data_IF_311474369873
#
_entry.id   IF_311474369873
#
_cell.length_a   1.000
_cell.length_b   1.000
_cell.length_c   1.000
_cell.angle_alpha   90.00
_cell.angle_beta   90.00
_cell.angle_gamma   90.00
#
_symmetry.space_group_name_H-M   'P 1'
#
loop_
_entity.id
_entity.type
_entity.pdbx_description
1 polymer ?
#
# COMPACT_ATOMS: atom_id res chain seq x y z
N UNK A 1 -14.09 19.71 27.29
CA UNK A 1 -13.75 18.96 25.91
C UNK A 1 -14.24 17.25 26.20
N UNK A 2 -14.62 16.91 25.27
CA UNK A 2 -15.21 15.25 25.34
C UNK A 2 -14.23 14.32 24.70
N UNK A 3 -13.64 12.99 25.39
CA UNK A 3 -12.52 12.34 24.72
C UNK A 3 -12.97 12.05 23.16
N UNK A 4 -11.83 12.27 22.58
CA UNK A 4 -11.11 11.53 21.03
C UNK A 4 -11.85 10.13 20.93
N UNK A 5 -11.66 9.31 21.86
CA UNK A 5 -11.86 8.28 22.15
C UNK A 5 -12.96 7.66 23.02
N UNK A 6 -14.31 8.45 22.79
CA UNK A 6 -15.63 7.98 22.93
C UNK A 6 -16.47 8.38 22.37
N UNK A 7 -17.30 7.03 22.34
CA UNK A 7 -18.48 7.08 20.85
C UNK A 7 -19.41 8.44 21.47
N UNK A 8 -20.12 8.50 19.48
CA UNK A 8 -21.31 9.21 19.27
C UNK A 8 -22.77 9.01 20.08
N UNK A 9 -23.58 10.07 20.70
CA UNK A 9 -24.37 9.47 21.21
C UNK A 9 -25.29 9.17 19.34
N UNK A 10 -25.12 9.59 18.29
CA UNK A 10 -25.09 9.01 16.85
C UNK A 10 -24.25 8.50 16.75
N UNK A 11 -24.61 6.82 16.63
CA UNK A 11 -23.91 5.59 16.14
C UNK A 11 -23.16 6.11 14.36
N UNK A 12 -24.26 6.77 13.89
CA UNK A 12 -23.73 6.91 12.22
C UNK A 12 -22.32 7.76 11.95
N UNK A 13 -21.91 9.14 13.34
CA UNK A 13 -21.00 9.14 13.57
C UNK A 13 -20.39 8.77 14.38
N UNK A 14 -19.79 7.65 14.81
CA UNK A 14 -18.72 6.65 15.48
C UNK A 14 -17.91 5.95 14.00
N UNK A 15 -16.69 5.93 14.48
CA UNK A 15 -15.69 5.49 13.81
C UNK A 15 -15.34 4.45 14.38
N UNK A 16 -15.48 2.83 14.23
CA UNK A 16 -14.98 1.55 16.01
C UNK A 16 -13.78 0.94 15.38
N UNK A 17 -12.81 1.14 16.00
CA UNK A 17 -11.07 0.70 15.75
C UNK A 17 -11.41 -0.95 15.46
N UNK A 18 -11.93 -1.57 16.17
CA UNK A 18 -12.40 -3.07 16.07
C UNK A 18 -13.34 -4.19 15.54
N UNK A 19 -14.28 -3.06 14.87
CA UNK A 19 -15.12 -3.64 14.08
C UNK A 19 -14.75 -4.73 12.67
N UNK A 20 -13.73 -4.47 12.11
CA UNK A 20 -13.37 -4.81 11.00
C UNK A 20 -11.75 -5.87 11.92
N UNK A 21 -11.57 -5.51 12.80
CA UNK A 21 -10.34 -6.40 13.52
C UNK A 21 -10.95 -7.45 14.51
N UNK A 22 -9.94 -8.34 14.03
CA UNK A 22 -9.88 -9.47 14.80
C UNK A 22 -8.78 -10.14 15.42
N UNK A 23 -9.30 -10.69 17.00
CA UNK A 23 -8.04 -11.27 17.45
C UNK A 23 -7.51 -12.89 16.83
N UNK A 24 -8.62 -13.41 16.15
CA UNK A 24 -8.01 -14.70 15.53
C UNK A 24 -7.35 -15.15 13.97
N UNK A 25 -7.13 -13.63 13.34
CA UNK A 25 -6.68 -13.31 11.86
C UNK A 25 -5.92 -12.38 11.83
N UNK A 26 -4.11 -12.06 12.19
CA UNK A 26 -3.48 -11.47 12.26
C UNK A 26 -3.71 -11.01 10.15
N UNK A 27 -3.77 -11.61 9.48
CA UNK A 27 -3.99 -11.73 7.56
C UNK A 27 -4.84 -11.02 7.83
N UNK A 28 -5.89 -11.12 8.39
CA UNK A 28 -7.43 -10.06 8.12
C UNK A 28 -7.27 -8.90 8.31
N UNK A 29 -6.36 -8.63 9.42
CA UNK A 29 -6.50 -7.49 10.31
C UNK A 29 -5.79 -6.28 9.35
N UNK A 30 -4.09 -7.01 8.70
CA UNK A 30 -3.78 -6.48 7.67
C UNK A 30 -4.01 -5.76 6.59
N UNK A 31 -5.06 -7.31 5.85
CA UNK A 31 -6.03 -6.66 4.70
C UNK A 31 -6.64 -5.11 5.11
N UNK A 32 -7.48 -5.02 6.01
CA UNK A 32 -8.63 -4.34 6.55
C UNK A 32 -7.91 -3.01 6.52
N UNK A 33 -6.99 -2.93 7.45
CA UNK A 33 -6.11 -1.69 7.43
C UNK A 33 -5.16 -1.69 6.33
N UNK A 34 -4.80 -2.22 5.74
CA UNK A 34 -4.40 -1.90 4.07
C UNK A 34 -5.52 -1.52 3.29
N UNK A 35 -6.52 -1.61 2.79
CA UNK A 35 -7.40 -1.63 2.26
C UNK A 35 -8.11 -0.25 2.74
N UNK A 36 -8.01 0.66 4.36
CA UNK A 36 -8.48 1.63 5.09
C UNK A 36 -7.45 2.93 4.29
N UNK A 37 -5.83 2.24 4.26
CA UNK A 37 -4.63 3.42 4.15
C UNK A 37 -5.12 3.57 2.22
N UNK A 38 -5.24 2.65 1.58
CA UNK A 38 -5.45 2.52 0.21
C UNK A 38 -6.52 3.76 -0.40
N UNK A 39 -7.73 3.13 0.08
CA UNK A 39 -8.78 4.09 0.57
C UNK A 39 -8.42 5.13 0.49
N UNK A 40 -8.24 5.71 1.96
CA UNK A 40 -8.42 6.98 2.18
C UNK A 40 -7.24 7.75 1.13
N UNK A 41 -6.14 7.19 0.37
CA UNK A 41 -5.12 7.34 -0.43
C UNK A 41 -5.79 8.37 -1.43
N UNK A 42 -6.94 7.04 -2.01
CA UNK A 42 -8.07 7.39 -3.81
C UNK A 42 -8.92 8.87 -3.05
N UNK A 43 -9.54 8.58 -2.16
CA UNK A 43 -10.79 9.51 -1.67
C UNK A 43 -10.05 10.74 -1.28
N UNK A 44 -8.92 10.88 -0.67
CA UNK A 44 -8.68 12.28 -0.76
C UNK A 44 -7.70 13.04 -2.14
N UNK A 45 -7.13 12.06 -2.90
CA UNK A 45 -6.84 12.80 -4.17
C UNK A 45 -7.86 12.61 -4.94
N UNK A 46 -9.28 12.14 -5.32
CA UNK A 46 -10.29 12.41 -5.60
C UNK A 46 -10.83 13.87 -5.11
N UNK A 47 -10.90 13.98 -3.56
CA UNK A 47 -11.55 15.47 -3.18
C UNK A 47 -10.23 16.82 -3.23
N UNK A 48 -9.06 16.52 -3.66
CA UNK A 48 -8.27 17.58 -4.21
C UNK A 48 -8.59 18.11 -5.61
N UNK A 49 -8.64 16.55 -6.62
CA UNK A 49 -8.75 16.60 -7.92
C UNK A 49 -10.40 17.46 -8.31
N UNK A 50 -11.31 16.98 -7.83
CA UNK A 50 -12.46 17.85 -7.26
C UNK A 50 -12.62 19.71 -7.17
N UNK A 51 -11.74 19.78 -6.15
CA UNK A 51 -11.62 21.48 -5.53
C UNK A 51 -10.03 21.42 -4.93
N UNK A 52 -9.11 22.37 -6.04
CA UNK A 52 -7.68 22.43 -5.83
C UNK A 52 -8.11 24.42 -6.01
N UNK A 53 -8.74 25.02 -5.57
CA UNK A 53 -8.70 26.15 -5.34
C UNK A 53 -7.78 27.40 -4.74
N UNK A 54 -7.54 26.19 -3.34
CA UNK A 54 -6.49 27.35 -2.44
C UNK A 54 -5.19 25.89 -2.40
N UNK A 55 -5.38 25.61 -3.11
CA UNK A 55 -4.06 25.06 -3.57
C UNK A 55 -3.71 23.27 -2.80
N UNK A 56 -5.11 22.79 -1.77
CA UNK A 56 -4.55 22.19 -1.33
C UNK A 56 -4.29 20.74 -1.66
N UNK A 57 -3.69 20.30 -2.57
CA UNK A 57 -3.17 19.52 -3.30
C UNK A 57 -1.93 19.25 -2.80
N UNK A 58 -1.23 20.51 -3.01
CA UNK A 58 0.15 20.41 -2.58
C UNK A 58 0.54 20.42 -1.30
N UNK A 59 -0.72 20.61 -0.34
CA UNK A 59 -0.51 20.23 1.42
C UNK A 59 -1.00 18.70 1.52
N UNK A 60 -1.88 18.12 1.08
CA UNK A 60 -2.32 16.68 0.87
C UNK A 60 -1.70 15.65 0.13
N UNK A 61 -0.83 15.87 -0.72
CA UNK A 61 0.17 14.86 -1.72
C UNK A 61 1.01 14.44 -1.04
N UNK A 62 1.50 14.95 0.42
CA UNK A 62 2.94 13.66 0.97
C UNK A 62 2.05 13.19 2.19
N UNK A 63 0.85 13.19 2.37
CA UNK A 63 -0.38 12.01 3.40
C UNK A 63 -1.25 11.08 2.29
N UNK A 64 -1.28 11.83 1.14
CA UNK A 64 -1.67 10.54 -0.25
C UNK A 64 -1.07 10.14 -0.84
N UNK A 65 0.19 9.83 -0.66
CA UNK A 65 1.41 9.37 -1.29
C UNK A 65 1.69 8.59 0.03
N UNK A 66 1.69 8.99 1.84
CA UNK A 66 2.27 8.12 2.46
C UNK A 66 1.37 7.12 2.52
N UNK A 67 -0.07 7.13 2.69
CA UNK A 67 -1.52 5.81 2.85
C UNK A 67 -1.35 5.41 1.56
N UNK A 68 -0.62 5.66 0.09
CA UNK A 68 -1.06 4.74 -0.82
C UNK A 68 -0.16 3.50 -0.98
N UNK A 69 1.37 4.17 -0.57
CA UNK A 69 2.50 3.46 -0.05
C UNK A 69 2.27 2.34 0.88
N UNK A 70 1.72 2.61 2.11
CA UNK A 70 1.54 2.22 3.00
C UNK A 70 0.24 1.19 2.73
N UNK A 71 -0.46 1.09 2.33
CA UNK A 71 -1.46 0.28 2.01
C UNK A 71 -0.67 -0.74 0.85
N UNK A 72 0.08 -0.40 -0.23
CA UNK A 72 0.74 -1.01 -0.85
C UNK A 72 1.29 -2.21 0.16
N UNK A 73 2.25 -1.90 0.82
CA UNK A 73 3.05 -2.49 2.11
C UNK A 73 1.60 -3.50 2.56
N UNK A 74 1.49 -2.92 3.44
CA UNK A 74 0.83 -3.85 4.26
C UNK A 74 -0.41 -5.26 3.30
N UNK A 75 -0.82 -4.78 2.18
CA UNK A 75 -1.72 -5.54 1.14
C UNK A 75 -0.60 -6.68 0.72
N UNK A 76 0.79 -6.22 0.10
CA UNK A 76 1.35 -7.02 -0.07
C UNK A 76 2.26 -8.06 1.23
N UNK A 77 2.05 -7.55 2.44
CA UNK A 77 2.31 -8.50 3.73
C UNK A 77 1.44 -9.61 3.67
N UNK A 78 0.69 -9.14 3.80
CA UNK A 78 -0.71 -10.10 3.66
C UNK A 78 -0.35 -11.09 2.70
N UNK A 79 -0.52 -11.28 1.86
CA UNK A 79 -0.67 -11.76 0.34
C UNK A 79 0.91 -12.81 0.79
N UNK A 80 1.89 -12.04 1.07
CA UNK A 80 3.43 -12.68 1.11
C UNK A 80 3.51 -13.59 2.65
N UNK A 81 2.29 -12.84 3.54
CA UNK A 81 2.23 -14.14 4.45
C UNK A 81 0.68 -15.19 4.34
N UNK A 82 0.58 -14.91 3.79
CA UNK A 82 -1.05 -15.63 2.85
C UNK A 82 -0.23 -17.36 2.28
N UNK A 83 1.06 -16.74 1.02
CA UNK A 83 1.55 -17.50 0.89
C UNK A 83 2.50 -18.24 1.29
N UNK A 84 2.93 -17.84 2.58
CA UNK A 84 4.00 -18.36 3.77
C UNK A 84 3.10 -19.54 4.12
N UNK A 85 1.69 -19.53 4.68
CA UNK A 85 0.43 -20.34 4.95
C UNK A 85 0.70 -21.67 3.51
N UNK A 86 0.18 -21.08 2.66
CA UNK A 86 0.13 -22.12 1.63
C UNK A 86 1.54 -23.10 1.53
N UNK A 87 2.75 -22.34 1.76
CA UNK A 87 3.84 -23.24 0.86
C UNK A 87 4.54 -23.64 2.65
N UNK A 88 3.54 -23.94 3.94
CA UNK A 88 3.74 -24.03 4.82
C UNK A 88 5.49 -23.92 5.51
N UNK A 89 5.67 -22.68 5.37
CA UNK A 89 6.44 -21.95 5.36
C UNK A 89 6.26 -21.22 7.02
N UNK A 90 7.28 -21.58 8.02
CA UNK A 90 7.03 -21.17 9.71
C UNK A 90 7.26 -19.92 9.78
N UNK A 91 7.06 -18.97 8.48
CA UNK A 91 7.03 -17.48 8.56
C UNK A 91 6.00 -16.24 8.73
N UNK A 92 5.82 -15.39 9.12
CA UNK A 92 4.97 -14.47 9.27
C UNK A 92 4.65 -13.47 8.51
N UNK A 93 5.85 -12.50 8.55
CA UNK A 93 6.62 -11.45 7.71
C UNK A 93 7.67 -11.34 7.37
N UNK A 94 7.72 -11.83 6.58
CA UNK A 94 9.29 -11.13 5.64
C UNK A 94 9.76 -10.16 5.19
N UNK A 95 11.44 -9.69 5.17
CA UNK A 95 11.61 -8.23 4.51
C UNK A 95 11.00 -7.02 5.58
N UNK A 96 12.10 -6.43 5.13
CA UNK A 96 12.52 -4.93 5.77
C UNK A 96 10.79 -3.91 5.08
N UNK A 97 10.86 -2.45 5.27
CA UNK A 97 9.58 -1.78 5.06
C UNK A 97 9.75 -1.43 2.79
N UNK A 98 10.70 -2.09 2.38
CA UNK A 98 10.93 -2.25 0.83
C UNK A 98 9.89 -2.87 0.19
N UNK A 99 8.75 -1.90 -0.44
CA UNK A 99 7.53 -2.26 -0.94
C UNK A 99 8.31 -3.27 -2.33
N UNK A 100 9.28 -2.76 -2.88
CA UNK A 100 10.29 -3.51 -4.37
C UNK A 100 10.43 -4.98 -3.69
N UNK A 101 11.29 -5.09 -2.44
CA UNK A 101 11.78 -6.21 -2.13
C UNK A 101 10.48 -7.37 -1.51
N UNK A 102 9.21 -6.88 -1.06
CA UNK A 102 8.05 -7.77 -0.49
C UNK A 102 7.61 -7.77 -1.73
N UNK A 103 7.42 -7.51 -3.01
CA UNK A 103 6.82 -7.50 -4.00
C UNK A 103 7.69 -8.88 -4.85
N UNK A 104 9.00 -8.55 -5.02
CA UNK A 104 9.94 -9.52 -5.32
C UNK A 104 9.38 -11.03 -4.89
N UNK A 105 9.20 -11.03 -3.72
CA UNK A 105 9.39 -12.26 -2.50
C UNK A 105 7.88 -12.54 -2.86
N UNK A 106 6.90 -11.57 -2.78
CA UNK A 106 5.47 -12.19 -3.38
C UNK A 106 5.85 -13.18 -4.41
N UNK A 107 6.29 -12.62 -5.95
CA UNK A 107 6.39 -13.36 -7.12
C UNK A 107 7.44 -14.34 -7.47
N UNK A 108 8.62 -14.32 -6.44
CA UNK A 108 9.10 -15.81 -6.19
C UNK A 108 8.25 -16.96 -5.53
N UNK A 109 7.41 -16.49 -4.67
CA UNK A 109 6.54 -17.53 -3.98
C UNK A 109 5.20 -18.41 -4.63
N UNK A 110 4.60 -17.32 -5.93
CA UNK A 110 3.53 -17.46 -7.07
C UNK A 110 4.41 -18.29 -7.76
N UNK A 111 5.53 -18.61 -8.17
CA UNK A 111 6.56 -19.22 -9.04
C UNK A 111 6.22 -20.29 -8.34
N UNK A 112 7.34 -20.30 -7.30
CA UNK A 112 7.08 -21.48 -6.11
C UNK A 112 6.04 -22.24 -6.15
N UNK A 113 4.79 -22.11 -5.23
CA UNK A 113 3.71 -22.29 -5.61
C UNK A 113 3.10 -23.15 -6.59
N UNK A 114 2.79 -22.29 -8.11
CA UNK A 114 1.79 -22.28 -8.74
C UNK A 114 2.90 -22.76 -10.05
N UNK A 115 3.95 -22.80 -10.34
CA UNK A 115 5.16 -22.36 -11.08
C UNK A 115 5.20 -21.29 -12.16
N UNK A 116 5.58 -21.53 -12.85
CA UNK A 116 6.51 -20.04 -14.09
C UNK A 116 5.20 -19.57 -15.10
N UNK A 117 4.02 -20.64 -15.39
CA UNK A 117 3.31 -20.31 -15.62
C UNK A 117 2.16 -19.12 -15.01
N UNK A 118 1.77 -19.61 -14.05
CA UNK A 118 1.04 -18.73 -13.14
C UNK A 118 2.03 -17.45 -12.84
N UNK A 119 3.14 -17.64 -12.51
CA UNK A 119 4.18 -16.06 -12.04
C UNK A 119 4.09 -15.21 -13.57
N UNK A 120 4.10 -15.88 -14.87
CA UNK A 120 3.76 -14.79 -16.13
C UNK A 120 2.15 -14.30 -16.04
N UNK A 121 1.29 -15.29 -15.59
CA UNK A 121 -0.07 -14.66 -15.47
C UNK A 121 -0.21 -13.10 -14.58
N UNK A 122 0.59 -13.84 -13.20
CA UNK A 122 0.44 -12.97 -12.15
C UNK A 122 1.47 -11.57 -12.60
N UNK A 123 2.37 -11.72 -13.06
CA UNK A 123 3.10 -10.19 -14.23
C UNK A 123 2.60 -9.80 -14.75
N UNK A 124 1.37 -10.10 -15.32
CA UNK A 124 0.93 -9.23 -16.66
C UNK A 124 -0.27 -9.26 -15.82
N UNK A 125 -1.15 -9.62 -15.42
CA UNK A 125 -1.88 -8.84 -14.34
C UNK A 125 -1.10 -7.58 -13.43
N UNK A 126 -0.29 -7.97 -12.60
CA UNK A 126 0.33 -6.83 -11.62
C UNK A 126 1.22 -5.74 -12.22
N UNK A 127 1.03 -6.01 -13.63
CA UNK A 127 2.04 -4.84 -14.28
C UNK A 127 2.06 -3.45 -13.94
N UNK A 128 0.64 -2.86 -14.07
CA UNK A 128 0.79 -1.81 -13.11
C UNK A 128 0.91 -1.14 -11.72
N UNK A 129 0.77 -2.19 -10.67
CA UNK A 129 1.60 -1.96 -9.66
C UNK A 129 3.42 -2.31 -9.80
N UNK A 130 3.68 -3.46 -10.58
CA UNK A 130 5.21 -3.31 -10.95
C UNK A 130 5.82 -2.39 -10.92
N UNK A 131 4.73 -1.28 -12.28
CA UNK A 131 5.62 -0.13 -13.05
C UNK A 131 5.49 0.59 -12.03
N UNK A 132 4.36 0.80 -10.65
CA UNK A 132 4.53 1.82 -9.84
C UNK A 132 5.53 1.97 -8.60
N UNK A 133 5.73 0.25 -8.14
CA UNK A 133 6.22 0.26 -7.41
C UNK A 133 8.38 0.59 -8.17
N UNK A 134 8.28 0.55 -9.67
CA UNK A 134 9.67 0.56 -10.12
C UNK A 134 9.94 2.57 -10.78
N UNK A 135 8.89 3.24 -10.94
CA UNK A 135 8.90 4.41 -10.67
C UNK A 135 9.25 5.00 -9.77
N UNK A 136 8.74 4.70 -8.54
CA UNK A 136 8.86 5.51 -6.84
C UNK A 136 10.14 4.82 -6.84
N UNK A 137 10.40 3.64 -6.88
CA UNK A 137 11.44 2.77 -6.82
C UNK A 137 12.88 3.72 -7.30
N UNK A 138 12.84 4.07 -8.38
CA UNK A 138 13.77 4.98 -9.19
C UNK A 138 13.55 6.30 -8.59
N UNK A 139 12.27 7.16 -8.73
CA UNK A 139 12.30 8.59 -8.00
C UNK A 139 12.75 8.88 -6.85
N UNK A 140 12.74 7.66 -5.67
CA UNK A 140 13.18 8.01 -4.26
C UNK A 140 14.85 7.43 -4.81
N UNK A 141 15.68 6.55 -5.49
CA UNK A 141 16.98 6.18 -5.79
C UNK A 141 17.28 5.08 -4.60
N UNK A 142 15.82 4.10 -4.12
CA UNK A 142 15.81 2.83 -3.42
C UNK A 142 16.63 1.92 -4.10
N UNK A 143 17.44 1.43 -2.65
CA UNK A 143 18.10 0.03 -2.76
C UNK A 143 17.85 -0.63 -1.49
N UNK A 144 18.00 -1.94 -2.05
CA UNK A 144 18.42 -2.82 -0.89
C UNK A 144 18.49 -2.44 0.35
N UNK A 145 19.71 -1.71 0.41
CA UNK A 145 20.17 -1.22 2.09
C UNK A 145 19.59 0.22 2.45
N UNK A 146 18.82 1.10 1.68
CA UNK A 146 18.01 2.42 1.99
C UNK A 146 16.48 2.28 0.85
N UNK A 147 15.28 2.43 1.64
CA UNK A 147 14.12 2.15 1.09
C UNK A 147 13.09 3.53 0.44
N UNK A 148 14.40 4.68 1.57
CA UNK A 148 13.49 6.09 1.43
C UNK A 148 12.74 6.59 0.90
N UNK A 149 11.60 5.13 1.62
CA UNK A 149 9.95 5.29 1.48
C UNK A 149 9.40 6.42 2.49
N UNK A 150 9.91 6.53 3.35
CA UNK A 150 10.17 8.49 4.43
C UNK A 150 10.01 9.38 3.54
N UNK A 151 9.95 9.66 2.45
CA UNK A 151 10.23 10.81 1.39
C UNK A 151 8.47 11.38 1.46
N UNK A 152 7.99 10.61 1.76
CA UNK A 152 6.17 11.60 1.69
C UNK A 152 5.82 11.56 3.39
N UNK A 153 6.99 11.38 4.84
CA UNK A 153 6.49 11.53 5.85
C UNK A 153 7.70 12.97 6.24
N UNK A 154 9.09 12.67 5.59
CA UNK A 154 9.47 13.58 5.86
C UNK A 154 10.73 14.49 4.82
N UNK A 155 10.99 15.70 4.62
CA UNK A 155 11.83 16.47 3.75
C UNK A 155 13.47 15.90 3.85
N UNK A 156 13.85 15.04 4.73
CA UNK A 156 15.24 14.31 4.46
C UNK A 156 15.04 12.77 5.34
N UNK A 157 16.03 11.83 4.82
CA UNK A 157 16.38 10.77 4.97
C UNK A 157 16.94 10.80 6.64
N UNK A 158 16.53 9.71 7.41
CA UNK A 158 17.74 9.41 8.66
C UNK A 158 18.78 10.05 8.86
N UNK A 159 19.69 10.11 7.43
CA UNK A 159 21.07 10.69 7.72
C UNK A 159 20.41 12.34 7.04
N UNK A 160 19.74 12.82 7.13
CA UNK A 160 19.24 14.46 6.94
C UNK A 160 19.62 14.65 5.39
N UNK A 161 19.85 13.51 4.27
CA UNK A 161 20.47 13.79 3.51
C UNK A 161 18.46 13.99 2.14
N UNK A 162 18.48 15.31 1.79
CA UNK A 162 17.65 15.81 1.34
C UNK A 162 16.69 14.65 0.40
N UNK A 163 15.35 14.24 0.30
CA UNK A 163 14.52 14.09 -0.61
C UNK A 163 14.53 14.61 -2.25
N UNK A 164 14.12 13.82 -2.97
CA UNK A 164 14.42 13.98 -4.51
C UNK A 164 13.60 15.99 -4.83
N UNK A 165 12.76 16.17 -4.14
CA UNK A 165 11.94 16.95 -4.37
C UNK A 165 12.35 18.44 -3.80
N UNK A 166 13.26 18.63 -2.58
CA UNK A 166 14.34 19.63 -1.74
C UNK A 166 15.02 20.51 -2.46
N UNK A 167 15.83 19.61 -3.40
CA UNK A 167 16.73 20.57 -4.15
C UNK A 167 16.13 20.78 -5.79
N UNK A 168 15.51 20.36 -6.14
CA UNK A 168 14.90 20.36 -7.50
C UNK A 168 14.69 21.82 -8.27
N UNK A 169 15.43 21.67 -9.37
CA UNK A 169 15.38 23.47 -10.30
C UNK A 169 14.01 22.94 -11.22
N UNK A 170 12.88 23.59 -10.41
CA UNK A 170 11.35 23.76 -10.93
C UNK A 170 10.75 22.83 -10.07
N UNK A 171 9.56 22.45 -10.51
CA UNK A 171 8.46 22.01 -9.26
C UNK A 171 8.50 20.07 -10.05
N UNK A 172 8.68 19.62 -8.62
CA UNK A 172 8.24 18.09 -9.06
C UNK A 172 6.22 17.87 -8.81
N UNK A 173 5.91 17.39 -10.19
CA UNK A 173 4.67 17.68 -10.07
C UNK A 173 3.94 15.82 -9.53
N UNK A 174 2.97 15.69 -9.36
CA UNK A 174 2.52 14.73 -9.71
C UNK A 174 0.93 14.93 -9.81
N UNK A 175 0.47 13.94 -11.20
CA UNK A 175 -0.58 14.39 -11.94
C UNK A 175 -1.87 13.51 -11.11
N UNK A 176 -2.94 14.29 -10.62
CA UNK A 176 -3.79 13.64 -8.99
C UNK A 176 -4.71 12.53 -10.35
N UNK A 177 -5.08 12.42 -11.41
CA UNK A 177 -5.89 12.26 -12.58
C UNK A 177 -5.75 10.49 -12.42
N UNK A 178 -4.06 10.52 -13.04
CA UNK A 178 -3.40 9.06 -13.20
C UNK A 178 -3.16 8.79 -11.76
N UNK A 179 -2.54 9.49 -10.62
CA UNK A 179 -2.77 8.62 -9.66
C UNK A 179 -4.19 8.03 -9.27
N UNK A 180 -4.91 8.83 -9.20
CA UNK A 180 -6.48 8.09 -9.02
C UNK A 180 -6.62 6.69 -9.77
N UNK A 181 -6.18 6.83 -11.18
CA UNK A 181 -6.42 5.55 -11.98
C UNK A 181 -5.83 4.58 -11.75
N UNK A 182 -4.17 4.99 -11.09
CA UNK A 182 -3.26 4.01 -11.08
C UNK A 182 -3.69 3.50 -9.72
N UNK A 183 -3.85 3.82 -8.52
CA UNK A 183 -4.12 3.27 -7.31
C UNK A 183 -5.90 2.86 -7.23
N UNK A 184 -6.22 3.06 -8.20
CA UNK A 184 -8.10 2.36 -8.15
C UNK A 184 -7.09 0.69 -8.42
N UNK A 185 -6.83 0.59 -10.08
CA UNK A 185 -6.49 -0.33 -10.76
C UNK A 185 -5.75 -1.15 -9.41
N UNK A 186 -4.54 -0.74 -9.10
CA UNK A 186 -3.50 -1.23 -8.10
C UNK A 186 -4.67 -2.23 -6.68
N UNK A 187 -5.24 -1.21 -6.16
CA UNK A 187 -6.17 -1.79 -5.71
C UNK A 187 -6.87 -2.82 -5.77
N UNK A 188 -7.50 -3.08 -7.03
CA UNK A 188 -8.16 -4.10 -7.89
C UNK A 188 -7.73 -5.29 -7.62
N UNK A 189 -6.63 -5.38 -7.98
CA UNK A 189 -5.20 -6.09 -8.91
C UNK A 189 -5.20 -7.17 -6.65
N UNK A 190 -4.56 -5.72 -6.24
CA UNK A 190 -3.91 -6.54 -4.55
C UNK A 190 -5.50 -6.95 -4.08
N UNK A 191 -6.92 -6.80 -4.18
CA UNK A 191 -8.23 -7.30 -3.61
C UNK A 191 -8.39 -8.63 -4.42
N UNK A 192 -8.05 -8.96 -5.75
CA UNK A 192 -8.05 -10.16 -6.36
C UNK A 192 -7.21 -11.10 -5.99
N UNK A 193 -6.01 -10.48 -5.63
CA UNK A 193 -4.83 -11.62 -5.08
C UNK A 193 -5.32 -12.43 -4.08
N UNK A 194 -5.58 -11.57 -3.16
CA UNK A 194 -6.34 -11.99 -1.95
C UNK A 194 -6.94 -12.82 -1.75
N UNK A 195 -8.00 -12.41 -2.58
CA UNK A 195 -9.33 -13.34 -3.24
C UNK A 195 -8.85 -14.59 -3.48
N UNK A 196 -7.99 -14.63 -4.40
CA UNK A 196 -7.38 -15.97 -4.70
C UNK A 196 -6.85 -16.59 -3.99
N UNK A 197 -5.92 -16.23 -3.43
CA UNK A 197 -4.87 -17.26 -2.24
C UNK A 197 -5.38 -16.94 -0.88
N UNK A 198 -6.33 -16.01 -0.08
CA UNK A 198 -6.55 -15.64 1.51
C UNK A 198 -7.84 -16.56 1.70
N UNK A 199 -8.95 -16.03 0.25
CA UNK A 199 -10.38 -16.48 0.78
C UNK A 199 -10.25 -17.60 0.14
N UNK A 200 -9.96 -18.41 -1.07
CA UNK A 200 -10.14 -19.14 -1.96
C UNK A 200 -9.06 -20.49 -1.34
N UNK A 201 -8.17 -20.25 -1.63
CA UNK A 201 -7.41 -21.29 -1.08
C UNK A 201 -6.88 -21.75 0.10
N UNK A 202 -6.62 -20.74 1.07
CA UNK A 202 -6.70 -20.82 2.52
C UNK A 202 -7.71 -21.69 3.42
N UNK A 203 -9.20 -21.34 2.79
CA UNK A 203 -10.47 -21.61 2.89
C UNK A 203 -10.72 -21.23 4.19
N UNK A 204 -10.40 -19.87 4.34
CA UNK A 204 -11.21 -19.43 5.47
C UNK A 204 -12.37 -18.41 4.48
N UNK A 205 -13.37 -18.83 5.44
CA UNK A 205 -14.49 -18.53 4.98
C UNK A 205 -15.38 -17.60 6.12
#
# INVERSE_FOLDING_TARGET
MKPVFSGNEDYNKTAFLNWRISERSDILNLINIAEGFLISSIELAKHCLKDNQDKRADILIFPILTNANHGIELYLKAINWTLNQLLQLELKVEGKHNIKQIFSTVRRKVETLDGSEALREFDEWSRGLSDYINELSEKIESTDKADKMDFSRYPFSNRYENHFYVGEIGNVEVDLENLIDRLSAIKSVLESVIEEYYHYRLNIT
#
